data_IF_239114479083
#
_entry.id   IF_239114479083
#
_cell.length_a   1.000
_cell.length_b   1.000
_cell.length_c   1.000
_cell.angle_alpha   90.00
_cell.angle_beta   90.00
_cell.angle_gamma   90.00
#
_symmetry.space_group_name_H-M   'P 1'
#
loop_
_entity.id
_entity.type
_entity.pdbx_description
1 polymer ?
#
# COMPACT_ATOMS: atom_id res chain seq x y z
N UNK A 1 -4.15 12.73 38.17
CA UNK A 1 -2.90 13.74 38.16
C UNK A 1 -2.13 13.66 39.48
N UNK A 2 -2.62 14.11 40.59
CA UNK A 2 -2.28 13.77 41.83
C UNK A 2 -1.50 12.13 42.16
N UNK A 3 -2.90 11.39 41.70
CA UNK A 3 -2.39 10.14 42.00
C UNK A 3 -1.26 9.44 41.03
N UNK A 4 -1.17 9.81 39.81
CA UNK A 4 -0.21 9.64 38.81
C UNK A 4 1.19 9.60 39.56
N UNK A 5 1.33 11.13 40.07
CA UNK A 5 2.86 11.80 40.57
C UNK A 5 3.34 10.98 41.47
N UNK A 6 2.54 10.78 42.67
CA UNK A 6 2.66 10.11 43.62
C UNK A 6 3.09 8.75 43.19
N UNK A 7 2.83 7.95 42.62
CA UNK A 7 3.50 6.64 42.14
C UNK A 7 4.54 6.44 40.88
N UNK A 8 4.34 7.74 40.02
CA UNK A 8 6.16 7.93 39.35
C UNK A 8 6.93 8.34 40.33
N UNK A 9 7.25 9.08 41.30
CA UNK A 9 7.66 8.99 42.41
C UNK A 9 8.39 7.58 43.23
N UNK A 10 7.14 7.04 43.51
CA UNK A 10 7.55 5.78 44.01
C UNK A 10 8.26 4.67 43.02
N UNK A 11 7.76 4.41 42.25
CA UNK A 11 8.42 3.98 40.74
C UNK A 11 9.62 4.57 40.42
N UNK A 12 10.00 5.68 40.20
CA UNK A 12 11.48 5.73 40.05
C UNK A 12 12.15 5.58 41.25
N UNK A 13 12.19 5.96 42.48
CA UNK A 13 12.70 5.59 43.79
C UNK A 13 12.94 3.65 43.38
N UNK A 14 11.87 3.05 43.45
CA UNK A 14 12.08 1.47 43.38
C UNK A 14 13.26 1.71 42.01
N UNK A 15 12.93 1.40 40.69
CA UNK A 15 13.83 1.33 40.04
C UNK A 15 15.49 1.85 40.36
N UNK A 16 15.57 3.08 40.68
CA UNK A 16 16.76 3.85 41.33
C UNK A 16 17.50 2.93 42.50
N UNK A 17 16.35 2.05 43.31
CA UNK A 17 17.12 1.34 44.13
C UNK A 17 17.61 -0.27 43.70
N UNK A 18 17.06 -0.83 43.19
CA UNK A 18 17.03 -1.83 42.47
C UNK A 18 18.63 -1.98 41.65
N UNK A 19 18.23 -0.73 40.96
CA UNK A 19 19.59 -0.55 39.78
C UNK A 19 21.11 -0.49 40.85
N UNK A 20 20.92 0.19 41.87
CA UNK A 20 22.23 0.39 42.80
C UNK A 20 22.19 -0.85 43.85
N UNK A 21 21.45 -1.69 43.97
CA UNK A 21 21.04 -2.78 44.67
C UNK A 21 22.22 -3.69 43.86
N UNK A 22 21.92 -4.01 42.67
CA UNK A 22 22.45 -5.02 41.87
C UNK A 22 24.12 -4.54 41.35
N UNK A 23 24.28 -3.27 41.54
CA UNK A 23 25.26 -2.25 41.20
C UNK A 23 25.74 -2.56 39.62
N UNK A 24 24.76 -2.01 38.93
CA UNK A 24 24.72 -1.69 37.77
C UNK A 24 24.66 -0.02 37.58
N UNK A 25 24.90 0.92 38.45
CA UNK A 25 24.86 2.29 38.61
C UNK A 25 25.42 2.52 39.82
N UNK A 26 26.07 3.38 39.66
CA UNK A 26 27.05 4.28 41.23
C UNK A 26 26.08 5.91 41.47
N UNK A 27 26.32 6.11 42.63
CA UNK A 27 26.24 7.39 43.04
C UNK A 27 27.33 8.22 42.97
N UNK A 28 28.07 9.30 42.39
CA UNK A 28 29.50 9.86 42.77
C UNK A 28 28.72 10.75 43.96
N UNK A 29 30.33 11.13 44.86
CA UNK A 29 29.95 12.16 46.16
C UNK A 29 29.12 12.98 45.92
N UNK A 30 29.14 14.11 44.96
CA UNK A 30 28.00 15.30 43.66
C UNK A 30 26.52 15.00 43.97
N UNK A 31 26.04 13.68 43.51
CA UNK A 31 24.76 13.63 43.49
C UNK A 31 24.57 12.74 42.30
N UNK A 32 25.68 13.10 41.42
CA UNK A 32 25.39 12.11 40.06
C UNK A 32 25.63 10.75 40.18
N UNK A 33 24.31 9.95 38.49
CA UNK A 33 24.27 8.82 38.80
C UNK A 33 25.21 8.46 37.62
N UNK A 34 25.98 7.55 37.77
CA UNK A 34 27.05 6.87 36.63
C UNK A 34 26.40 5.45 36.27
N UNK A 35 26.79 4.66 35.75
CA UNK A 35 26.94 3.71 35.14
C UNK A 35 27.95 2.91 35.53
N UNK A 36 28.11 1.79 36.31
CA UNK A 36 29.08 0.94 37.19
C UNK A 36 30.04 0.47 36.25
N UNK A 37 31.27 0.42 37.12
CA UNK A 37 32.35 -0.13 35.85
C UNK A 37 31.83 -1.45 35.10
N UNK A 38 31.74 -1.82 33.66
CA UNK A 38 32.09 -3.21 32.93
C UNK A 38 30.62 -3.30 33.01
N UNK A 39 29.53 -2.32 32.87
CA UNK A 39 28.02 -2.89 32.85
C UNK A 39 27.62 -1.92 31.53
N UNK A 40 26.94 -2.65 30.74
CA UNK A 40 26.66 -1.86 29.31
C UNK A 40 25.30 -1.19 29.61
N UNK A 41 24.64 -0.14 28.92
CA UNK A 41 23.35 0.43 28.39
C UNK A 41 22.35 -0.34 28.59
N UNK A 42 22.60 -2.03 28.05
CA UNK A 42 21.60 -2.96 27.75
C UNK A 42 21.40 -3.71 28.88
N UNK A 43 22.34 -4.02 29.82
CA UNK A 43 22.45 -4.55 30.93
C UNK A 43 21.98 -3.52 32.16
N UNK A 44 21.39 -1.97 32.16
CA UNK A 44 20.54 -1.61 32.78
C UNK A 44 19.60 -1.54 32.28
N UNK A 45 19.08 -1.16 31.01
CA UNK A 45 17.68 -1.68 30.50
C UNK A 45 16.64 -3.03 30.93
N UNK A 46 17.49 -3.73 30.19
CA UNK A 46 17.09 -5.40 30.80
C UNK A 46 16.71 -5.07 31.92
N UNK A 47 17.42 -5.10 33.18
CA UNK A 47 17.21 -4.70 34.61
C UNK A 47 16.03 -3.95 34.84
N UNK A 48 15.86 -2.49 34.17
CA UNK A 48 14.93 -1.82 34.31
C UNK A 48 13.60 -2.30 33.81
N UNK A 49 13.34 -2.94 32.29
CA UNK A 49 12.55 -3.99 31.94
C UNK A 49 11.72 -4.84 32.87
N UNK A 50 12.54 -5.68 33.32
CA UNK A 50 12.37 -7.00 34.59
C UNK A 50 11.66 -6.06 36.07
N UNK A 51 11.48 -4.84 35.95
CA UNK A 51 11.01 -4.18 37.38
C UNK A 51 10.13 -3.45 36.89
N UNK A 52 9.70 -2.73 35.47
CA UNK A 52 8.92 -2.87 35.34
C UNK A 52 7.56 -3.94 34.50
N UNK A 53 8.29 -4.50 34.31
CA UNK A 53 7.48 -6.25 34.23
C UNK A 53 6.56 -6.50 35.90
N UNK A 54 7.28 -6.58 36.64
CA UNK A 54 7.18 -6.63 38.26
C UNK A 54 5.85 -5.86 39.05
N UNK A 55 6.12 -4.24 38.58
CA UNK A 55 5.29 -3.92 39.00
C UNK A 55 4.69 -3.34 37.95
N UNK A 56 4.10 -3.83 37.17
CA UNK A 56 3.35 -4.20 35.96
C UNK A 56 2.30 -5.33 36.58
N UNK A 57 2.80 -5.97 36.74
CA UNK A 57 2.26 -7.49 37.14
C UNK A 57 1.20 -7.09 38.57
N UNK A 58 1.99 -6.74 39.42
CA UNK A 58 1.54 -6.52 40.84
C UNK A 58 0.30 -5.72 41.25
N UNK A 59 0.40 -4.09 39.54
CA UNK A 59 -0.85 -3.70 39.74
C UNK A 59 -1.80 -4.13 38.69
N UNK A 60 -1.54 -5.42 37.89
CA UNK A 60 -2.65 -5.52 37.48
C UNK A 60 -3.49 -6.51 38.48
N UNK A 61 -3.28 -7.23 39.42
CA UNK A 61 -3.62 -8.22 40.57
C UNK A 61 -4.46 -6.89 41.05
N UNK A 62 -4.12 -6.33 41.58
CA UNK A 62 -4.62 -5.28 42.30
C UNK A 62 -5.87 -4.60 41.56
N UNK A 63 -5.72 -4.13 40.34
CA UNK A 63 -6.63 -3.81 39.48
C UNK A 63 -7.98 -5.43 39.23
N UNK A 64 -7.85 -6.30 39.07
CA UNK A 64 -8.23 -7.34 38.31
C UNK A 64 -9.44 -7.80 39.93
N UNK A 65 -9.21 -7.31 41.22
CA UNK A 65 -10.11 -7.36 42.54
C UNK A 65 -11.03 -6.07 42.61
N UNK A 66 -11.00 -5.41 41.74
CA UNK A 66 -11.92 -4.14 41.66
C UNK A 66 -12.42 -3.51 40.33
N UNK A 67 -12.36 -3.86 39.10
CA UNK A 67 -13.22 -3.31 38.13
C UNK A 67 -13.07 -4.12 36.59
N UNK A 68 -13.65 -3.73 35.85
CA UNK A 68 -13.87 -4.31 34.36
C UNK A 68 -12.96 -3.96 33.07
N UNK A 69 -12.91 -4.67 32.23
CA UNK A 69 -12.49 -4.35 30.97
C UNK A 69 -12.19 -2.61 30.56
N UNK A 70 -12.88 -2.06 30.35
CA UNK A 70 -12.82 -0.77 29.63
C UNK A 70 -12.36 0.02 30.64
N UNK A 71 -11.67 0.09 32.47
CA UNK A 71 -10.92 0.67 33.26
C UNK A 71 -9.47 0.17 32.78
N UNK A 72 -9.39 -1.31 32.50
CA UNK A 72 -8.01 -1.84 31.95
C UNK A 72 -6.68 -0.71 31.08
N UNK A 73 -7.48 -0.17 29.89
CA UNK A 73 -7.84 0.29 28.67
C UNK A 73 -7.01 2.23 29.41
N UNK A 74 -7.61 2.59 29.76
CA UNK A 74 -7.51 3.80 30.47
C UNK A 74 -6.35 3.71 30.95
N UNK A 75 -6.32 2.73 31.96
CA UNK A 75 -5.31 2.38 33.23
C UNK A 75 -3.67 2.13 32.24
N UNK A 76 -3.45 1.28 31.01
CA UNK A 76 -2.70 0.84 30.25
C UNK A 76 -2.10 2.10 29.32
N UNK A 77 -3.08 3.05 29.20
CA UNK A 77 -2.84 4.60 28.46
C UNK A 77 -2.27 5.45 29.89
N UNK A 78 -2.72 5.17 30.70
CA UNK A 78 -1.60 6.21 31.80
C UNK A 78 -0.29 5.88 31.86
N UNK A 79 0.17 4.14 32.25
CA UNK A 79 1.10 3.39 32.10
C UNK A 79 2.08 3.47 31.22
N UNK A 80 1.49 3.69 29.85
CA UNK A 80 2.29 3.42 28.36
C UNK A 80 3.01 5.01 28.71
N UNK A 81 2.33 5.89 28.84
CA UNK A 81 2.78 7.39 28.79
C UNK A 81 3.88 8.01 30.18
N UNK A 82 3.62 6.73 31.09
CA UNK A 82 4.32 6.87 32.51
C UNK A 82 5.89 6.57 31.65
N UNK A 83 5.58 4.92 30.78
CA UNK A 83 6.85 4.33 30.53
C UNK A 83 7.85 4.94 29.79
N UNK A 84 6.81 5.78 28.57
CA UNK A 84 7.52 6.62 27.79
C UNK A 84 8.58 8.05 28.05
N UNK A 85 8.02 8.72 29.29
CA UNK A 85 8.44 9.42 29.93
C UNK A 85 10.13 8.92 30.69
N UNK A 86 9.96 7.92 31.15
CA UNK A 86 10.86 7.39 31.53
C UNK A 86 11.91 7.45 30.44
N UNK A 87 11.81 6.93 29.01
CA UNK A 87 12.65 6.39 28.58
C UNK A 87 13.37 7.88 27.77
N UNK A 88 12.96 8.43 28.30
CA UNK A 88 13.40 9.88 27.67
C UNK A 88 15.27 10.46 28.43
N UNK A 89 15.81 9.69 29.70
CA UNK A 89 17.10 9.52 30.07
C UNK A 89 17.95 9.17 28.54
N UNK A 90 18.59 9.31 27.92
CA UNK A 90 19.24 9.10 26.83
C UNK A 90 20.33 9.31 27.63
N UNK A 91 21.20 7.80 27.22
CA UNK A 91 22.90 7.57 27.10
C UNK A 91 22.95 7.63 25.62
N UNK A 92 24.08 8.67 25.18
CA UNK A 92 23.99 8.69 23.72
C UNK A 92 25.55 7.46 23.19
N UNK A 93 24.94 6.95 22.23
CA UNK A 93 26.45 5.85 22.05
C UNK A 93 25.83 5.31 20.28
N UNK A 94 26.48 6.19 19.20
CA UNK A 94 26.11 5.47 17.67
C UNK A 94 26.19 3.60 17.83
N UNK A 95 25.73 2.90 17.21
CA UNK A 95 26.12 2.13 16.45
C UNK A 95 25.29 2.20 15.15
N UNK A 96 26.29 1.97 13.61
CA UNK A 96 25.54 1.85 12.41
C UNK A 96 25.04 0.68 11.90
N UNK A 97 24.02 0.19 11.37
CA UNK A 97 23.50 -1.15 10.57
C UNK A 97 23.53 -1.03 9.14
N UNK A 98 24.41 -2.03 8.83
CA UNK A 98 24.64 -2.55 7.43
C UNK A 98 23.69 -2.99 6.82
N UNK A 99 23.02 -3.49 5.60
CA UNK A 99 21.90 -3.97 4.81
C UNK A 99 22.68 -4.79 3.43
N UNK A 100 22.12 -5.65 3.79
CA UNK A 100 23.07 -6.63 2.79
C UNK A 100 22.21 -6.40 1.29
N UNK A 101 23.19 -6.57 0.37
CA UNK A 101 22.96 -6.74 -1.29
C UNK A 101 22.51 -7.60 -1.54
N UNK A 102 21.69 -7.79 -2.78
CA UNK A 102 21.00 -8.40 -3.43
C UNK A 102 21.65 -8.67 -4.83
N UNK A 103 21.96 -9.53 -5.59
CA UNK A 103 22.41 -9.24 -7.19
C UNK A 103 21.11 -8.72 -8.16
N UNK A 104 21.28 -7.88 -9.03
CA UNK A 104 20.58 -7.46 -10.04
C UNK A 104 21.63 -7.93 -10.88
N UNK A 105 21.00 -8.67 -12.03
CA UNK A 105 21.87 -9.26 -13.32
C UNK A 105 21.74 -7.93 -14.15
N UNK A 106 22.62 -7.31 -14.97
CA UNK A 106 23.82 -6.59 -15.06
C UNK A 106 23.63 -6.68 -16.80
N UNK A 107 23.87 -5.02 -17.22
CA UNK A 107 24.79 -4.61 -17.57
C UNK A 107 24.31 -3.50 -18.72
N UNK A 108 25.06 -2.16 -18.97
CA UNK A 108 25.56 -1.24 -19.63
C UNK A 108 25.41 0.12 -20.67
N UNK A 109 24.96 1.16 -20.37
CA UNK A 109 24.82 2.53 -21.45
C UNK A 109 25.54 4.43 -20.69
N UNK A 110 26.27 4.30 -20.98
CA UNK A 110 27.23 5.45 -19.80
C UNK A 110 26.26 7.33 -20.00
N UNK A 111 26.28 7.86 -19.33
CA UNK A 111 25.95 8.60 -18.47
C UNK A 111 26.60 9.70 -17.31
N UNK A 112 26.87 10.83 -17.05
CA UNK A 112 28.21 11.71 -16.43
C UNK A 112 27.21 11.92 -14.71
N UNK A 113 27.67 11.40 -14.05
CA UNK A 113 27.65 12.14 -12.71
C UNK A 113 28.94 12.87 -11.85
N UNK A 114 28.97 13.81 -11.58
CA UNK A 114 30.38 14.45 -10.61
C UNK A 114 31.16 14.34 -11.88
N UNK A 115 31.35 14.42 -12.96
CA UNK A 115 32.32 13.93 -13.80
C UNK A 115 32.61 12.60 -14.15
N UNK A 116 31.74 11.19 -13.76
CA UNK A 116 32.08 10.23 -13.99
C UNK A 116 30.95 9.77 -14.30
N UNK A 117 31.70 9.08 -15.93
CA UNK A 117 30.21 8.92 -16.86
C UNK A 117 30.06 7.35 -16.27
N UNK A 118 28.83 6.77 -15.87
CA UNK A 118 28.13 5.61 -15.72
C UNK A 118 27.30 5.00 -16.60
N UNK A 119 27.31 3.90 -16.93
CA UNK A 119 26.70 2.96 -17.86
C UNK A 119 25.62 1.76 -17.57
N UNK A 120 24.46 2.40 -17.64
CA UNK A 120 23.25 2.03 -17.72
C UNK A 120 22.36 1.37 -18.89
N UNK A 121 22.48 0.10 -19.37
CA UNK A 121 21.69 -0.66 -20.72
C UNK A 121 20.75 -1.24 -20.15
N UNK A 122 19.65 -0.73 -20.82
CA UNK A 122 18.47 -1.56 -20.86
C UNK A 122 18.09 -2.07 -22.00
N UNK A 123 18.18 -3.45 -21.77
CA UNK A 123 17.70 -4.22 -23.04
C UNK A 123 16.39 -4.51 -23.34
N UNK A 124 16.10 -4.82 -24.98
CA UNK A 124 14.64 -4.69 -25.07
C UNK A 124 13.88 -5.40 -24.09
N UNK A 125 12.41 -5.07 -23.99
CA UNK A 125 11.67 -6.28 -23.19
C UNK A 125 10.74 -7.03 -24.25
N UNK A 126 11.00 -7.47 -25.11
CA UNK A 126 10.03 -8.25 -26.02
C UNK A 126 8.99 -8.91 -25.75
N UNK A 127 8.37 -8.90 -25.31
CA UNK A 127 6.94 -9.05 -24.91
C UNK A 127 6.05 -9.37 -26.36
N UNK A 128 6.48 -10.92 -26.74
CA UNK A 128 5.21 -11.32 -27.75
C UNK A 128 3.76 -10.82 -27.74
N UNK A 129 3.39 -10.74 -28.16
CA UNK A 129 1.90 -9.92 -28.30
C UNK A 129 1.09 -11.48 -29.17
N UNK A 130 1.44 -11.39 -30.81
CA UNK A 130 0.66 -12.56 -31.52
C UNK A 130 1.16 -11.77 -32.44
N UNK A 131 0.34 -12.40 -33.73
CA UNK A 131 1.12 -11.95 -35.23
C UNK A 131 -0.25 -10.46 -36.03
N UNK A 132 0.14 -9.81 -36.72
CA UNK A 132 -0.55 -9.14 -37.35
C UNK A 132 -1.38 -9.65 -38.49
N UNK A 133 -2.29 -9.45 -38.88
CA UNK A 133 -3.39 -9.90 -39.09
C UNK A 133 -3.46 -9.57 -40.76
N UNK A 134 -2.83 -8.86 -41.29
CA UNK A 134 -2.35 -8.32 -42.63
C UNK A 134 -1.42 -9.32 -43.58
N UNK A 135 -0.08 -9.21 -42.27
CA UNK A 135 0.91 -9.86 -42.65
C UNK A 135 1.94 -11.12 -41.96
N UNK A 136 0.64 -11.69 -41.10
CA UNK A 136 1.36 -13.14 -40.21
C UNK A 136 2.83 -12.82 -39.89
N UNK A 137 3.44 -11.48 -39.42
CA UNK A 137 4.49 -11.07 -38.87
C UNK A 137 4.30 -10.96 -37.96
N UNK A 138 5.10 -11.82 -36.70
CA UNK A 138 5.72 -11.50 -35.58
C UNK A 138 5.28 -10.22 -34.54
N UNK A 139 4.62 -9.48 -33.96
CA UNK A 139 4.15 -8.48 -33.14
C UNK A 139 5.04 -8.77 -31.49
N UNK A 140 5.33 -7.77 -31.13
CA UNK A 140 6.13 -7.77 -29.97
C UNK A 140 5.77 -6.45 -29.09
N UNK A 141 5.64 -6.22 -27.95
CA UNK A 141 5.37 -5.11 -27.10
C UNK A 141 6.74 -5.01 -26.29
N UNK A 142 7.65 -3.78 -26.31
CA UNK A 142 8.65 -3.22 -25.78
C UNK A 142 8.41 -2.11 -25.12
N UNK A 143 8.23 -2.40 -23.78
CA UNK A 143 7.56 -0.96 -22.60
C UNK A 143 8.95 0.14 -22.73
N UNK A 144 10.21 -0.31 -22.88
CA UNK A 144 11.18 0.70 -23.43
C UNK A 144 11.36 1.16 -24.72
N UNK A 145 10.49 1.30 -25.65
CA UNK A 145 10.60 2.16 -26.84
C UNK A 145 9.30 2.51 -26.91
N UNK A 146 8.76 2.50 -25.53
CA UNK A 146 6.95 3.08 -25.49
C UNK A 146 6.96 4.90 -24.43
N UNK A 147 6.48 5.44 -24.90
CA UNK A 147 6.66 6.98 -24.16
C UNK A 147 6.88 7.01 -22.82
N UNK A 148 6.05 5.98 -22.14
CA UNK A 148 6.14 5.18 -20.73
C UNK A 148 5.66 4.08 -20.90
N UNK A 149 5.65 3.03 -19.96
CA UNK A 149 5.89 1.71 -19.82
C UNK A 149 4.27 1.04 -19.69
N UNK A 150 3.34 2.12 -18.94
CA UNK A 150 2.20 1.45 -18.78
C UNK A 150 1.58 1.38 -20.27
N UNK A 151 0.20 0.24 -20.28
CA UNK A 151 -0.59 -0.19 -21.06
C UNK A 151 -1.68 0.12 -20.73
N UNK A 152 -2.71 -0.09 -21.62
CA UNK A 152 -4.51 -0.33 -21.51
C UNK A 152 -4.80 -0.98 -22.32
N UNK A 153 -5.72 -2.29 -22.09
CA UNK A 153 -6.42 -3.08 -22.57
C UNK A 153 -7.93 -2.57 -22.41
N UNK A 154 -9.02 -2.61 -23.17
CA UNK A 154 -9.88 -2.32 -23.81
C UNK A 154 -11.15 -3.32 -24.17
N UNK A 155 -11.89 -3.55 -23.88
CA UNK A 155 -13.21 -4.04 -25.12
C UNK A 155 -14.17 -5.15 -24.13
N UNK A 156 -15.29 -5.49 -24.84
CA UNK A 156 -16.52 -5.98 -24.17
C UNK A 156 -15.70 -7.32 -23.49
N UNK A 157 -16.81 -8.15 -22.49
CA UNK A 157 -16.09 -9.34 -21.92
C UNK A 157 -16.41 -10.45 -22.68
N UNK A 158 -15.49 -11.27 -22.85
CA UNK A 158 -15.62 -12.55 -23.45
C UNK A 158 -14.65 -12.41 -24.84
N UNK A 159 -14.02 -11.30 -25.29
CA UNK A 159 -13.13 -10.87 -26.40
C UNK A 159 -11.24 -11.09 -26.34
N UNK A 160 -10.69 -11.40 -24.74
CA UNK A 160 -9.82 -11.39 -24.51
C UNK A 160 -8.95 -11.29 -23.71
N UNK A 161 -9.70 -9.91 -23.53
CA UNK A 161 -8.44 -9.46 -22.05
C UNK A 161 -8.16 -9.82 -21.04
N UNK A 162 -8.82 -10.75 -20.59
CA UNK A 162 -7.76 -11.43 -19.43
C UNK A 162 -6.73 -12.28 -19.57
N UNK A 163 -7.25 -12.91 -20.81
CA UNK A 163 -6.12 -13.56 -21.88
C UNK A 163 -5.03 -13.35 -22.13
N UNK A 164 -5.24 -11.94 -22.53
CA UNK A 164 -3.81 -10.88 -22.75
C UNK A 164 -3.14 -10.93 -22.16
N UNK A 165 -3.93 -10.32 -20.60
CA UNK A 165 -3.02 -9.73 -19.48
C UNK A 165 -2.53 -10.74 -19.02
N UNK A 166 -2.77 -12.09 -18.91
CA UNK A 166 -2.08 -13.70 -17.85
C UNK A 166 -1.17 -13.45 -19.44
N UNK A 167 -1.17 -13.37 -20.74
CA UNK A 167 0.33 -13.63 -21.60
C UNK A 167 1.29 -12.66 -21.47
N UNK A 168 0.47 -11.42 -21.09
CA UNK A 168 1.91 -10.38 -20.70
C UNK A 168 2.30 -10.84 -19.31
N UNK A 169 1.65 -11.01 -18.10
CA UNK A 169 2.58 -11.40 -17.06
C UNK A 169 3.25 -12.24 -17.55
N UNK A 170 2.88 -13.68 -17.81
CA UNK A 170 3.66 -14.93 -18.04
C UNK A 170 4.77 -14.69 -19.09
N UNK A 171 4.46 -13.82 -19.65
CA UNK A 171 6.27 -13.19 -20.40
C UNK A 171 6.99 -12.60 -19.87
N UNK A 172 6.49 -11.43 -18.79
CA UNK A 172 7.32 -10.91 -17.88
C UNK A 172 7.71 -11.57 -16.77
N UNK A 173 6.84 -12.66 -16.46
CA UNK A 173 7.86 -13.27 -15.25
C UNK A 173 8.83 -14.32 -15.68
N UNK A 174 8.60 -14.41 -17.14
CA UNK A 174 9.53 -15.04 -17.86
C UNK A 174 11.59 -14.17 -17.79
N UNK A 175 10.94 -12.83 -17.82
CA UNK A 175 11.77 -11.62 -18.23
C UNK A 175 12.52 -11.51 -16.76
N UNK A 176 12.27 -12.26 -15.70
CA UNK A 176 12.02 -11.71 -14.07
C UNK A 176 12.02 -10.72 -14.23
N UNK A 177 10.61 -9.98 -14.96
CA UNK A 177 9.69 -8.83 -14.22
C UNK A 177 8.87 -8.96 -13.27
N UNK A 178 8.74 -8.83 -12.36
CA UNK A 178 7.39 -9.14 -10.97
C UNK A 178 6.15 -8.68 -11.55
N UNK A 179 5.46 -8.75 -11.13
CA UNK A 179 4.01 -8.51 -11.42
C UNK A 179 3.32 -7.92 -10.17
N UNK A 180 2.67 -6.88 -9.83
CA UNK A 180 1.85 -7.14 -8.69
C UNK A 180 0.12 -6.99 -8.85
N UNK A 181 -0.81 -8.39 -8.89
CA UNK A 181 -1.46 -8.41 -9.17
C UNK A 181 -2.50 -7.84 -8.58
N UNK A 182 -3.79 -7.03 -8.74
CA UNK A 182 -5.05 -6.72 -7.79
C UNK A 182 -6.08 -7.23 -8.42
N UNK A 183 -6.46 -8.46 -7.89
CA UNK A 183 -7.64 -9.39 -8.67
C UNK A 183 -8.66 -9.50 -7.84
N UNK A 184 -9.40 -8.87 -8.86
CA UNK A 184 -11.58 -8.55 -7.97
C UNK A 184 -11.98 -10.02 -8.24
N UNK A 185 -11.53 -10.89 -9.11
CA UNK A 185 -12.35 -11.87 -9.36
C UNK A 185 -11.71 -13.41 -9.41
N UNK A 186 -10.67 -13.04 -8.53
CA UNK A 186 -9.82 -14.70 -9.02
C UNK A 186 -8.83 -15.22 -9.75
N UNK A 187 -8.96 -14.48 -11.32
CA UNK A 187 -8.70 -14.98 -12.84
C UNK A 187 -7.27 -15.29 -12.98
N UNK A 188 -6.37 -14.77 -11.75
CA UNK A 188 -4.75 -14.42 -11.95
C UNK A 188 -3.72 -15.66 -11.53
N UNK A 189 -4.76 -16.39 -10.40
CA UNK A 189 -4.49 -17.31 -9.81
C UNK A 189 -2.99 -18.18 -10.61
N UNK A 190 -3.34 -18.95 -11.76
CA UNK A 190 -2.38 -19.68 -12.66
C UNK A 190 -1.22 -19.10 -13.35
N UNK A 191 -0.93 -17.61 -13.47
CA UNK A 191 -0.01 -16.85 -13.78
C UNK A 191 0.86 -16.44 -12.47
N UNK A 192 0.60 -16.28 -11.30
CA UNK A 192 1.15 -15.92 -10.06
C UNK A 192 1.71 -17.01 -9.55
N UNK A 193 2.88 -16.40 -8.97
CA UNK A 193 3.62 -17.34 -8.26
C UNK A 193 3.08 -17.22 -6.98
N UNK A 194 3.14 -16.08 -6.34
CA UNK A 194 1.90 -16.19 -4.98
C UNK A 194 0.69 -15.64 -4.94
N UNK A 195 -0.21 -16.07 -3.90
CA UNK A 195 -1.83 -15.56 -4.24
C UNK A 195 -1.44 -15.38 -2.14
N UNK A 196 -2.40 -13.83 -2.48
CA UNK A 196 -2.93 -13.42 -0.61
C UNK A 196 -4.30 -13.31 -0.98
N UNK A 197 -4.84 -13.80 -0.36
CA UNK A 197 -6.36 -13.09 -0.44
C UNK A 197 -6.55 -12.67 1.28
N UNK A 198 -6.79 -11.15 0.65
CA UNK A 198 -6.84 -10.02 1.47
C UNK A 198 -8.35 -10.36 2.84
N UNK A 199 -9.07 -11.44 2.75
CA UNK A 199 -9.62 -11.54 3.81
C UNK A 199 -9.24 -12.22 4.70
N UNK A 200 -7.41 -13.12 4.42
CA UNK A 200 -7.19 -13.27 5.30
C UNK A 200 -6.23 -12.34 6.01
N UNK A 201 -6.01 -11.28 5.52
CA UNK A 201 -4.82 -10.03 5.43
C UNK A 201 -5.47 -9.12 6.45
N UNK A 202 -4.29 -7.92 7.38
CA UNK A 202 -4.34 -6.56 7.33
C UNK A 202 -4.10 -5.49 6.86
N UNK A 203 -4.68 -4.38 6.12
CA UNK A 203 -3.71 -3.69 5.48
C UNK A 203 -3.81 -2.20 6.62
N UNK A 204 -3.54 -1.79 7.21
CA UNK A 204 -3.42 -0.58 7.87
C UNK A 204 -3.80 0.72 6.97
N UNK A 205 -4.41 1.75 6.89
CA UNK A 205 -4.83 2.59 6.34
C UNK A 205 -4.00 3.75 7.06
N UNK A 206 -3.54 3.91 7.88
CA UNK A 206 -2.95 4.48 8.98
C UNK A 206 -1.44 4.64 9.65
N UNK A 207 -0.96 4.05 8.59
CA UNK A 207 0.82 3.83 8.91
C UNK A 207 0.93 4.91 8.56
N UNK A 208 2.66 5.23 9.41
CA UNK A 208 3.21 6.88 9.36
C UNK A 208 4.57 6.25 9.22
N UNK A 209 5.00 6.44 8.05
CA UNK A 209 6.79 6.73 8.42
C UNK A 209 7.42 7.65 8.07
N UNK A 210 8.45 7.84 8.81
CA UNK A 210 9.54 8.53 8.34
C UNK A 210 9.52 9.50 7.40
N UNK A 211 9.45 11.09 7.50
CA UNK A 211 9.07 12.32 7.13
C UNK A 211 7.80 12.36 6.61
N UNK A 212 6.89 11.55 6.79
CA UNK A 212 5.22 11.59 6.48
C UNK A 212 4.82 12.17 7.82
N UNK A 213 3.74 13.10 7.79
CA UNK A 213 3.22 13.79 8.52
C UNK A 213 1.63 13.46 8.39
N UNK A 214 1.39 12.71 10.12
CA UNK A 214 0.13 12.19 10.10
C UNK A 214 -1.14 12.74 9.58
N UNK A 215 -1.49 14.12 9.86
CA UNK A 215 -2.43 15.31 8.99
C UNK A 215 -2.87 14.54 7.79
N UNK A 216 -1.63 14.49 6.79
CA UNK A 216 -1.67 14.27 5.35
C UNK A 216 -2.27 13.07 5.43
N UNK A 217 -1.85 12.06 5.86
CA UNK A 217 -2.55 10.30 5.89
C UNK A 217 -3.76 10.86 6.74
N UNK A 218 -4.56 11.42 7.56
CA UNK A 218 -5.40 11.55 7.87
C UNK A 218 -6.63 12.02 6.42
N UNK A 219 -5.57 13.18 6.63
CA UNK A 219 -6.92 13.66 5.26
C UNK A 219 -6.77 12.81 3.84
N UNK A 220 -6.04 12.03 3.60
CA UNK A 220 -5.50 11.03 2.07
C UNK A 220 -6.71 10.23 2.59
N UNK A 221 -6.87 9.55 3.86
CA UNK A 221 -7.83 8.45 4.11
C UNK A 221 -8.87 8.74 4.32
N UNK A 222 -9.76 9.68 5.23
CA UNK A 222 -11.21 10.39 4.88
C UNK A 222 -11.54 10.44 3.58
N UNK A 223 -11.05 11.47 2.55
CA UNK A 223 -10.99 11.65 1.20
C UNK A 223 -11.47 10.40 0.31
N UNK A 224 -10.34 9.28 0.52
CA UNK A 224 -10.94 7.73 0.46
C UNK A 224 -12.11 7.20 0.47
N UNK A 225 -12.53 7.31 1.94
CA UNK A 225 -13.40 6.80 2.54
C UNK A 225 -14.57 7.60 1.85
N UNK A 226 -14.30 8.69 1.82
CA UNK A 226 -15.78 9.81 1.13
C UNK A 226 -16.05 9.54 0.17
N UNK A 227 -15.21 9.20 -1.25
CA UNK A 227 -15.54 9.07 -2.06
C UNK A 227 -16.16 8.06 -2.35
N UNK A 228 -15.40 7.17 -2.26
CA UNK A 228 -16.54 5.03 -2.14
C UNK A 228 -17.51 4.84 -1.41
N UNK A 229 -17.81 5.39 -0.31
CA UNK A 229 -18.68 5.28 0.76
C UNK A 229 -19.72 6.14 0.42
N UNK A 230 -19.40 7.48 -0.40
CA UNK A 230 -20.22 8.65 -0.67
C UNK A 230 -20.56 8.97 1.11
N UNK A 231 -19.19 9.82 2.06
CA UNK A 231 -19.87 10.43 2.94
C UNK A 231 -20.55 11.62 2.86
N UNK A 232 -21.61 11.94 4.19
CA UNK A 232 -21.61 13.35 3.72
C UNK A 232 -20.76 14.01 4.92
N UNK A 233 -20.70 15.79 4.52
CA UNK A 233 -19.87 16.34 5.46
C UNK A 233 -19.45 16.25 6.84
N UNK A 234 -20.75 16.07 7.79
CA UNK A 234 -20.74 15.68 9.12
C UNK A 234 -20.36 14.26 9.08
N UNK A 235 -20.28 13.25 8.28
CA UNK A 235 -19.86 11.89 8.45
C UNK A 235 -18.20 11.85 8.04
N UNK A 236 -17.89 12.82 7.49
CA UNK A 236 -16.70 13.23 7.39
C UNK A 236 -15.85 13.57 8.24
N UNK A 237 -16.27 14.73 8.66
CA UNK A 237 -15.93 15.35 9.92
C UNK A 237 -15.96 14.42 11.41
N UNK A 238 -16.46 13.53 11.16
CA UNK A 238 -16.87 12.88 12.29
C UNK A 238 -15.72 11.50 12.55
N UNK A 239 -15.37 10.82 10.93
CA UNK A 239 -14.64 10.01 10.34
C UNK A 239 -13.28 10.86 10.89
N UNK A 240 -12.66 11.88 10.50
CA UNK A 240 -11.44 12.71 10.57
C UNK A 240 -11.14 12.89 11.88
N UNK A 241 -12.23 13.53 12.75
CA UNK A 241 -11.88 13.26 14.49
C UNK A 241 -11.27 11.84 15.45
N UNK A 242 -12.32 11.22 14.82
CA UNK A 242 -11.89 9.62 15.32
C UNK A 242 -10.65 9.17 14.79
N UNK A 243 -10.33 9.22 13.73
CA UNK A 243 -8.70 9.03 13.58
C UNK A 243 -7.72 9.74 14.31
N UNK A 244 -8.24 11.32 14.18
CA UNK A 244 -7.47 12.11 14.59
C UNK A 244 -6.99 11.84 16.35
N UNK A 245 -7.95 11.66 16.81
CA UNK A 245 -8.28 11.13 17.88
C UNK A 245 -7.37 10.05 18.37
N UNK A 246 -7.37 9.06 17.87
CA UNK A 246 -6.93 7.45 17.02
C UNK A 246 -5.01 7.94 17.33
N UNK A 247 -4.54 8.48 16.70
CA UNK A 247 -2.58 9.01 16.36
C UNK A 247 -3.05 9.89 18.22
N UNK A 248 -3.45 10.80 18.34
CA UNK A 248 -3.08 11.66 20.09
C UNK A 248 -3.21 10.23 20.84
N UNK A 249 -4.10 9.30 20.80
CA UNK A 249 -4.00 8.50 21.75
C UNK A 249 -2.56 7.27 21.67
N UNK A 250 -1.88 7.18 20.58
CA UNK A 250 -1.12 6.89 20.05
C UNK A 250 0.12 7.58 20.70
N UNK A 251 0.53 8.98 21.33
CA UNK A 251 1.21 9.85 21.42
C UNK A 251 1.95 10.37 20.13
N UNK A 252 1.28 10.28 18.76
CA UNK A 252 1.54 10.91 17.50
C UNK A 252 1.15 12.26 17.78
N UNK A 253 1.96 13.08 17.47
CA UNK A 253 1.67 14.10 17.31
C UNK A 253 1.11 14.22 15.65
N UNK A 254 -0.17 14.94 15.14
CA UNK A 254 -0.53 14.95 13.74
C UNK A 254 -0.22 16.11 12.96
N UNK A 255 0.06 16.89 13.35
CA UNK A 255 0.65 18.63 13.16
C UNK A 255 2.18 18.20 12.59
N UNK A 256 2.84 17.57 13.17
CA UNK A 256 5.10 17.56 12.67
C UNK A 256 4.72 16.01 11.50
N UNK A 257 5.95 16.13 11.20
CA UNK A 257 6.34 15.15 10.40
C UNK A 257 7.31 14.10 11.58
N UNK A 258 6.69 12.77 11.45
CA UNK A 258 7.27 11.78 12.25
C UNK A 258 8.73 11.36 11.89
N UNK A 259 9.34 11.56 13.20
CA UNK A 259 10.91 11.70 12.88
C UNK A 259 11.86 10.18 12.58
N UNK A 260 11.08 8.71 13.16
CA UNK A 260 11.24 7.84 12.90
C UNK A 260 9.91 6.71 12.95
N UNK A 261 10.33 5.54 12.40
CA UNK A 261 9.04 4.80 12.21
C UNK A 261 8.68 4.50 13.48
N UNK A 262 6.75 4.42 13.43
CA UNK A 262 6.44 4.58 14.50
C UNK A 262 4.74 3.64 14.50
N UNK A 263 4.67 2.83 15.09
CA UNK A 263 3.47 1.90 15.37
C UNK A 263 2.44 3.02 15.40
N UNK A 264 1.73 2.84 14.07
CA UNK A 264 0.13 3.62 14.29
C UNK A 264 -0.71 3.15 14.65
N UNK A 265 -1.84 3.78 14.90
CA UNK A 265 -2.92 2.96 15.65
C UNK A 265 -3.64 2.51 14.00
N UNK A 266 -4.83 1.54 14.40
CA UNK A 266 -5.40 0.83 13.49
C UNK A 266 -7.12 1.23 13.52
N UNK A 267 -7.64 0.59 12.34
CA UNK A 267 -9.55 1.11 12.94
C UNK A 267 -10.01 0.18 13.75
N UNK A 268 -9.39 -0.74 14.25
CA UNK A 268 -10.10 -0.49 15.76
C UNK A 268 -9.85 0.35 16.72
N UNK A 269 -9.07 1.05 16.93
CA UNK A 269 -8.58 2.31 17.53
C UNK A 269 -9.68 3.16 17.25
N UNK A 270 -9.87 3.62 15.52
CA UNK A 270 -11.26 4.44 15.44
C UNK A 270 -12.31 3.86 15.50
N UNK A 271 -12.59 2.90 15.63
CA UNK A 271 -14.19 2.43 16.38
C UNK A 271 -14.42 2.02 17.36
N UNK A 272 -13.44 2.39 18.49
CA UNK A 272 -13.32 2.73 19.79
C UNK A 272 -13.77 4.36 19.70
N UNK A 273 -12.96 5.24 19.52
CA UNK A 273 -12.88 6.41 19.15
C UNK A 273 -14.48 7.12 18.78
N UNK A 274 -15.14 6.32 17.78
CA UNK A 274 -16.20 6.49 17.61
C UNK A 274 -17.69 6.40 18.36
N UNK A 275 -17.20 4.90 18.99
CA UNK A 275 -18.33 5.03 19.54
C UNK A 275 -18.34 5.19 20.95
N UNK A 276 -16.89 6.52 21.50
CA UNK A 276 -17.11 6.82 22.20
C UNK A 276 -17.41 8.28 22.08
N UNK A 277 -17.59 8.58 21.24
CA UNK A 277 -18.38 10.08 19.89
C UNK A 277 -20.05 10.03 20.44
N UNK A 278 -20.62 8.79 20.29
CA UNK A 278 -21.76 8.36 20.27
C UNK A 278 -22.65 9.01 21.78
N UNK A 279 -21.48 9.01 22.63
CA UNK A 279 -21.80 9.68 24.32
C UNK A 279 -21.80 11.47 24.19
N UNK A 280 -21.39 11.65 23.32
CA UNK A 280 -21.06 13.55 23.26
C UNK A 280 -22.36 13.65 23.48
N UNK A 281 -23.53 13.44 22.09
CA UNK A 281 -24.70 14.33 22.28
C UNK A 281 -25.77 13.10 21.56
N UNK A 282 -26.98 13.16 21.50
CA UNK A 282 -27.78 12.62 20.64
C UNK A 282 -27.85 13.09 19.38
N UNK A 283 -27.58 14.14 18.63
CA UNK A 283 -27.32 14.87 17.27
C UNK A 283 -25.62 14.14 17.32
N UNK A 284 -24.71 14.22 17.91
CA UNK A 284 -23.34 13.13 17.71
C UNK A 284 -23.76 11.52 17.22
N UNK A 285 -24.65 11.12 18.37
CA UNK A 285 -25.09 9.47 18.21
C UNK A 285 -25.32 9.03 16.55
N UNK A 286 -26.42 10.14 16.24
CA UNK A 286 -27.18 9.42 14.65
C UNK A 286 -26.11 10.03 13.95
N UNK A 287 -25.42 11.15 13.71
CA UNK A 287 -24.00 10.87 12.77
C UNK A 287 -23.36 9.82 12.79
N UNK A 288 -22.60 9.22 14.01
CA UNK A 288 -22.02 8.57 14.07
C UNK A 288 -22.53 6.89 13.95
N UNK A 289 -23.59 7.15 14.31
CA UNK A 289 -24.31 5.19 13.79
C UNK A 289 -24.51 5.08 12.15
N UNK A 290 -25.17 6.51 11.61
CA UNK A 290 -24.78 6.19 10.02
C UNK A 290 -23.74 6.19 9.36
N UNK A 291 -22.17 6.33 10.00
CA UNK A 291 -21.31 6.42 9.56
C UNK A 291 -20.85 4.93 9.91
N UNK A 292 -21.25 4.37 11.21
CA UNK A 292 -20.68 3.21 11.31
C UNK A 292 -21.48 1.85 10.30
N UNK A 293 -22.59 2.00 10.11
CA UNK A 293 -23.45 1.21 9.35
C UNK A 293 -22.74 0.95 7.86
N UNK A 294 -22.07 2.19 7.22
CA UNK A 294 -21.03 2.25 6.33
C UNK A 294 -19.62 1.27 6.87
N UNK A 295 -19.06 1.39 7.69
CA UNK A 295 -17.78 0.71 7.89
C UNK A 295 -17.84 -0.69 9.04
N UNK A 296 -19.24 -0.81 9.55
CA UNK A 296 -19.19 -2.62 9.86
C UNK A 296 -18.58 -3.10 8.88
N UNK A 297 -18.59 -3.38 7.71
CA UNK A 297 -17.90 -4.47 6.46
C UNK A 297 -16.59 -4.81 6.81
N UNK A 298 -15.75 -3.03 7.20
CA UNK A 298 -15.24 -3.32 8.00
C UNK A 298 -14.22 -3.82 8.75
N UNK A 299 -15.14 -3.75 10.05
CA UNK A 299 -14.70 -3.79 11.56
C UNK A 299 -14.77 -5.27 11.39
N UNK A 300 -15.79 -5.93 11.15
CA UNK A 300 -16.78 -7.38 11.28
C UNK A 300 -15.64 -8.28 10.63
N UNK A 301 -15.19 -7.81 9.05
CA UNK A 301 -13.92 -8.58 8.43
C UNK A 301 -12.23 -8.07 8.99
N UNK A 302 -12.84 -7.23 9.80
CA UNK A 302 -10.96 -7.21 10.50
C UNK A 302 -9.99 -6.51 9.33
N UNK A 303 -10.38 -6.21 8.07
CA UNK A 303 -9.61 -5.80 7.20
C UNK A 303 -8.16 -4.55 7.34
N UNK A 304 -8.70 -3.59 8.53
CA UNK A 304 -8.09 -2.78 8.91
C UNK A 304 -7.67 -2.61 10.22
N UNK A 305 -7.90 -3.55 10.70
CA UNK A 305 -8.22 -3.75 12.60
C UNK A 305 -6.59 -4.19 13.13
N UNK A 306 -5.57 -4.35 12.35
CA UNK A 306 -4.34 -4.37 12.90
C UNK A 306 -3.57 -3.95 11.99
N UNK A 307 -1.83 -3.87 12.45
CA UNK A 307 -0.75 -3.37 11.48
C UNK A 307 -1.02 -4.36 10.31
N UNK A 308 -0.29 -3.52 9.08
CA UNK A 308 0.18 -4.69 7.89
C UNK A 308 0.33 -5.59 8.07
N UNK A 309 0.12 -6.74 7.47
CA UNK A 309 0.49 -8.20 7.34
C UNK A 309 1.08 -8.58 6.34
N UNK A 310 0.94 -7.47 5.12
CA UNK A 310 1.30 -8.42 3.53
C UNK A 310 3.36 -7.77 3.63
N UNK A 311 3.49 -8.95 3.31
CA UNK A 311 5.13 -8.47 3.06
C UNK A 311 5.28 -7.61 1.48
N UNK A 312 5.24 -6.41 2.05
CA UNK A 312 6.26 -5.58 0.83
C UNK A 312 7.04 -5.96 -0.15
N UNK A 313 8.21 -6.32 0.86
CA UNK A 313 9.35 -6.97 0.34
C UNK A 313 9.13 -8.01 -0.83
N UNK A 314 8.32 -8.99 -0.98
CA UNK A 314 8.23 -9.66 -1.39
C UNK A 314 7.00 -9.63 -2.58
N UNK A 315 6.55 -8.52 -2.54
CA UNK A 315 5.65 -8.11 -3.64
C UNK A 315 6.56 -7.67 -5.02
N UNK A 316 7.80 -7.26 -4.19
CA UNK A 316 8.70 -6.84 -4.91
C UNK A 316 10.13 -8.11 -5.81
N UNK A 317 10.00 -8.76 -5.53
CA UNK A 317 10.70 -10.20 -6.00
C UNK A 317 9.82 -10.99 -6.50
N UNK A 318 8.62 -11.31 -6.66
CA UNK A 318 7.79 -12.33 -7.25
C UNK A 318 6.78 -11.84 -7.57
N UNK A 319 5.92 -12.54 -8.79
CA UNK A 319 4.41 -12.26 -9.48
C UNK A 319 3.83 -12.50 -7.90
N UNK A 320 2.71 -11.58 -7.60
CA UNK A 320 1.70 -11.83 -6.57
C UNK A 320 0.36 -11.10 -7.20
N UNK A 321 -0.57 -12.21 -6.90
CA UNK A 321 -2.19 -12.15 -7.24
C UNK A 321 -2.58 -11.80 -5.84
N UNK A 322 -2.67 -10.61 -5.44
CA UNK A 322 -3.79 -10.14 -4.24
C UNK A 322 -5.15 -10.16 -4.68
N UNK A 323 -6.38 -11.25 -4.17
CA UNK A 323 -7.05 -11.66 -4.02
C UNK A 323 -7.94 -10.61 -3.85
N UNK A 324 -9.28 -10.15 -4.14
CA UNK A 324 -10.73 -9.14 -3.54
C UNK A 324 -11.46 -10.02 -3.39
N UNK A 325 -12.02 -11.27 -4.20
CA UNK A 325 -12.95 -11.80 -4.67
C UNK A 325 -13.83 -11.83 -3.31
N UNK A 326 -13.03 -12.21 -2.36
CA UNK A 326 -13.68 -13.28 -0.95
C UNK A 326 -14.32 -11.70 -0.32
N UNK A 327 -14.13 -10.35 -0.53
CA UNK A 327 -14.86 -9.63 0.43
C UNK A 327 -15.78 -9.12 -0.05
N UNK A 328 -16.87 -9.27 0.78
CA UNK A 328 -18.34 -9.19 0.15
C UNK A 328 -18.99 -8.17 -0.70
N UNK A 329 -18.11 -6.46 -0.55
CA UNK A 329 -19.03 -5.45 -1.08
C UNK A 329 -17.96 -4.82 -2.36
N UNK A 330 -18.71 -4.44 -3.28
CA UNK A 330 -17.74 -3.75 -4.07
C UNK A 330 -17.10 -2.79 -3.51
N UNK A 331 -17.91 -1.91 -2.31
CA UNK A 331 -16.83 -0.75 -2.11
C UNK A 331 -15.94 -0.80 -1.29
N UNK A 332 -15.75 -2.22 -0.56
CA UNK A 332 -14.61 -2.57 0.59
C UNK A 332 -13.70 -3.01 -0.68
N UNK A 333 -13.64 -3.86 -1.83
CA UNK A 333 -13.05 -4.39 -2.36
C UNK A 333 -12.09 -3.13 -2.75
N UNK A 334 -12.95 -1.79 -3.54
CA UNK A 334 -12.14 -0.60 -4.04
C UNK A 334 -11.46 -0.04 -2.82
N UNK A 335 -12.19 0.12 -1.76
CA UNK A 335 -11.45 0.35 -0.60
C UNK A 335 -10.33 0.12 0.05
N UNK A 336 -9.94 -1.54 -0.20
CA UNK A 336 -8.98 -2.30 0.22
C UNK A 336 -7.68 -1.87 -0.65
N UNK A 337 -8.55 -2.01 -2.30
CA UNK A 337 -7.32 -1.65 -3.65
C UNK A 337 -6.84 -0.29 -3.48
N UNK A 338 -7.95 0.59 -3.38
CA UNK A 338 -6.76 1.95 -3.13
C UNK A 338 -5.99 2.27 -2.35
N UNK A 339 -6.06 1.83 -0.93
CA UNK A 339 -5.32 1.96 0.31
C UNK A 339 -3.88 0.76 -0.42
N UNK A 340 -4.15 -0.33 -0.58
CA UNK A 340 -3.41 -0.68 -1.13
C UNK A 340 -2.18 -0.41 -2.59
N UNK A 341 -2.94 0.43 -3.25
CA UNK A 341 -1.94 1.29 -4.49
C UNK A 341 -1.45 2.08 -3.32
N UNK A 342 -2.10 3.13 -2.68
CA UNK A 342 -1.04 3.91 -1.74
C UNK A 342 -0.30 3.34 -0.76
N UNK A 343 -0.07 2.28 -0.58
CA UNK A 343 0.78 2.04 0.25
C UNK A 343 2.23 1.13 -0.99
N UNK A 344 1.48 0.80 -1.97
CA UNK A 344 2.65 0.91 -3.02
C UNK A 344 3.24 1.57 -3.16
N UNK A 345 2.57 2.55 -3.48
CA UNK A 345 3.16 4.27 -4.35
C UNK A 345 4.27 4.35 -2.90
N UNK A 346 3.76 4.50 -1.73
CA UNK A 346 4.61 4.82 -0.76
C UNK A 346 6.25 4.25 -0.61
N UNK A 347 6.23 3.03 -0.85
CA UNK A 347 7.23 1.77 -0.54
C UNK A 347 8.52 1.87 -2.37
N UNK A 348 7.56 1.68 -3.19
CA UNK A 348 7.78 2.42 -4.61
C UNK A 348 8.96 3.92 -4.46
N UNK A 349 8.47 5.08 -3.86
CA UNK A 349 9.13 6.30 -3.92
C UNK A 349 10.10 6.08 -3.09
N UNK A 350 10.05 5.24 -1.66
CA UNK A 350 10.60 4.68 -0.87
C UNK A 350 12.17 4.36 -1.05
N UNK A 351 12.29 3.16 -2.12
CA UNK A 351 13.37 2.65 -2.76
C UNK A 351 13.73 3.46 -3.49
N UNK A 352 13.34 4.76 -4.30
CA UNK A 352 14.34 5.63 -4.77
C UNK A 352 14.05 5.54 -6.28
N UNK A 353 14.58 6.31 -7.43
CA UNK A 353 14.52 6.03 -8.67
C UNK A 353 15.11 4.91 -9.34
N UNK A 354 14.51 4.39 -10.06
CA UNK A 354 15.24 3.29 -11.76
C UNK A 354 15.11 3.43 -12.62
N UNK A 355 16.43 3.40 -13.61
CA UNK A 355 16.11 4.02 -14.80
C UNK A 355 16.02 2.35 -15.49
N UNK A 356 15.86 1.13 -14.71
CA UNK A 356 15.30 -0.09 -15.65
C UNK A 356 14.06 -0.04 -15.20
N UNK A 357 13.29 -0.94 -15.26
CA UNK A 357 11.79 -1.23 -15.75
C UNK A 357 11.98 -2.77 -14.29
N UNK A 358 11.47 -2.79 -13.46
CA UNK A 358 11.73 -3.91 -12.34
C UNK A 358 10.53 -3.99 -11.65
N UNK A 359 8.97 -3.83 -12.53
CA UNK A 359 8.12 -4.09 -11.64
C UNK A 359 6.81 -3.82 -12.49
N UNK A 360 5.66 -4.16 -12.32
CA UNK A 360 4.39 -4.04 -12.88
C UNK A 360 3.37 -3.98 -12.02
N UNK A 361 2.76 -3.40 -12.15
CA UNK A 361 1.27 -2.88 -11.01
C UNK A 361 0.06 -3.73 -12.59
N UNK A 362 -0.70 -4.45 -11.53
CA UNK A 362 -1.79 -5.24 -12.65
C UNK A 362 -3.07 -4.73 -12.16
N UNK A 363 -3.86 -3.97 -12.80
CA UNK A 363 -5.07 -3.70 -12.25
C UNK A 363 -6.32 -4.12 -13.40
N UNK A 364 -6.73 -5.00 -12.86
CA UNK A 364 -7.89 -5.82 -13.93
C UNK A 364 -9.14 -5.20 -13.23
N UNK A 365 -10.34 -4.95 -14.09
CA UNK A 365 -11.42 -3.95 -13.83
C UNK A 365 -10.82 -2.12 -13.17
N UNK A 366 -9.79 -1.97 -14.00
CA UNK A 366 -9.12 -0.46 -13.20
C UNK A 366 -10.57 0.44 -13.35
N UNK A 367 -11.63 0.56 -13.87
CA UNK A 367 -12.64 1.64 -13.59
C UNK A 367 -13.14 1.50 -12.59
N UNK A 368 -13.27 0.25 -11.85
CA UNK A 368 -13.77 0.41 -10.62
C UNK A 368 -12.95 1.55 -9.46
N UNK A 369 -11.32 1.93 -9.66
CA UNK A 369 -10.47 2.60 -9.01
C UNK A 369 -10.57 4.16 -10.00
N UNK A 370 -10.75 3.83 -11.33
CA UNK A 370 -10.84 5.09 -11.88
C UNK A 370 -11.66 6.20 -11.37
N UNK A 371 -11.72 6.79 -10.23
CA UNK A 371 -12.78 7.88 -9.82
C UNK A 371 -11.90 9.28 -9.25
N UNK A 372 -12.34 10.12 -9.32
CA UNK A 372 -11.82 11.90 -9.55
C UNK A 372 -10.39 11.69 -7.99
N UNK A 373 -9.47 11.85 -8.33
CA UNK A 373 -8.65 12.10 -7.14
C UNK A 373 -7.82 10.50 -6.43
N UNK A 374 -8.79 9.30 -7.61
CA UNK A 374 -8.38 7.85 -6.97
C UNK A 374 -6.71 7.92 -7.31
N UNK A 375 -5.44 7.31 -6.04
CA UNK A 375 -4.55 6.96 -6.06
C UNK A 375 -3.49 6.26 -7.49
N UNK A 376 -5.08 5.67 -7.99
CA UNK A 376 -4.55 5.22 -9.96
C UNK A 376 -4.16 6.36 -10.51
N UNK A 377 -4.26 7.65 -10.39
CA UNK A 377 -4.21 9.10 -11.05
C UNK A 377 -2.48 9.23 -10.47
N UNK A 378 -2.17 9.37 -9.45
CA UNK A 378 -1.26 9.59 -9.05
C UNK A 378 -0.06 8.18 -8.82
N UNK A 379 0.02 7.08 -8.91
CA UNK A 379 0.29 5.95 -9.93
C UNK A 379 0.90 6.19 -10.98
N UNK A 380 -0.34 6.62 -11.53
CA UNK A 380 0.14 6.64 -13.44
C UNK A 380 1.22 7.32 -13.60
N UNK A 381 0.92 8.85 -13.08
CA UNK A 381 2.12 10.00 -13.61
C UNK A 381 3.11 9.54 -12.83
N UNK A 382 3.56 9.02 -11.67
CA UNK A 382 5.01 9.00 -11.08
C UNK A 382 5.54 7.88 -11.20
N UNK A 383 5.01 6.27 -11.12
CA UNK A 383 5.69 5.42 -11.25
C UNK A 383 6.84 5.14 -12.24
N UNK A 384 6.51 5.69 -12.84
CA UNK A 384 7.73 5.53 -14.16
C UNK A 384 8.98 6.01 -13.84
N UNK A 385 8.88 6.77 -13.21
CA UNK A 385 10.36 7.25 -12.60
C UNK A 385 11.56 6.26 -11.52
N UNK A 386 10.45 5.92 -11.33
CA UNK A 386 10.74 4.69 -10.24
C UNK A 386 11.38 2.88 -10.96
N UNK A 387 10.81 2.50 -12.37
CA UNK A 387 10.87 1.97 -12.84
C UNK A 387 9.79 0.85 -12.69
N UNK A 388 8.62 1.62 -12.45
CA UNK A 388 7.74 0.80 -12.51
C UNK A 388 6.39 0.95 -13.68
N UNK A 389 5.87 -0.14 -14.18
CA UNK A 389 4.88 -0.40 -15.15
C UNK A 389 3.68 -0.44 -14.88
N UNK A 390 2.39 0.00 -15.18
CA UNK A 390 1.35 -0.48 -14.89
C UNK A 390 0.28 -0.57 -15.91
N UNK A 391 -0.13 -2.20 -15.63
CA UNK A 391 -1.37 -2.83 -16.86
C UNK A 391 -2.86 -2.70 -16.43
N UNK A 392 -3.21 -1.90 -17.23
CA UNK A 392 -4.92 -1.37 -16.89
C UNK A 392 -5.81 -2.52 -17.56
N UNK A 393 -6.84 -2.66 -17.45
CA UNK A 393 -8.00 -3.37 -17.91
C UNK A 393 -9.08 -3.37 -18.03
N UNK A 394 -10.04 -3.10 -18.66
CA UNK A 394 -11.47 -2.69 -18.27
C UNK A 394 -11.99 -3.01 -19.36
N UNK A 395 -13.71 -3.15 -19.21
CA UNK A 395 -14.57 -3.65 -20.26
C UNK A 395 -15.27 -2.38 -20.81
N UNK A 396 -15.10 -1.21 -20.45
CA UNK A 396 -15.88 -0.12 -21.28
C UNK A 396 -14.64 1.09 -21.07
N UNK A 397 -13.99 1.54 -22.31
CA UNK A 397 -13.13 2.73 -22.34
C UNK A 397 -13.72 3.86 -21.88
N UNK A 398 -15.03 3.75 -21.81
CA UNK A 398 -15.78 5.26 -21.44
C UNK A 398 -15.49 5.67 -19.58
N UNK A 399 -15.05 4.22 -18.94
CA UNK A 399 -15.21 4.14 -17.59
C UNK A 399 -13.81 4.44 -17.14
N UNK A 400 -13.06 5.20 -18.25
CA UNK A 400 -11.95 5.88 -18.04
C UNK A 400 -11.98 7.25 -18.08
N UNK A 401 -11.33 8.03 -17.23
CA UNK A 401 -11.09 9.29 -17.53
C UNK A 401 -10.21 9.55 -18.32
N UNK A 402 -9.88 11.00 -19.03
CA UNK A 402 -8.75 11.72 -20.12
C UNK A 402 -7.38 11.22 -19.25
N UNK A 403 -7.53 11.68 -17.84
CA UNK A 403 -6.17 11.41 -17.01
C UNK A 403 -5.58 10.17 -17.44
N UNK A 404 -6.08 8.86 -16.81
CA UNK A 404 -5.89 7.73 -17.40
C UNK A 404 -5.25 7.53 -18.73
N UNK A 405 -6.00 8.03 -19.92
CA UNK A 405 -5.78 7.64 -21.01
C UNK A 405 -4.47 8.48 -21.45
N UNK A 406 -3.91 9.36 -21.09
CA UNK A 406 -3.49 10.43 -21.42
C UNK A 406 -2.03 10.06 -20.79
N UNK A 407 -2.38 9.41 -19.74
CA UNK A 407 -0.68 8.73 -19.10
C UNK A 407 -0.40 7.08 -19.32
N UNK A 408 -0.98 6.69 -20.48
CA UNK A 408 -0.92 5.33 -20.90
C UNK A 408 -0.51 5.76 -22.25
N UNK A 409 0.79 4.83 -22.35
CA UNK A 409 1.69 4.88 -24.06
C UNK A 409 1.26 3.67 -24.82
N UNK A 410 0.84 2.60 -24.47
CA UNK A 410 0.24 1.80 -25.49
C UNK A 410 -1.09 1.14 -25.12
N UNK A 411 -2.48 0.81 -26.23
CA UNK A 411 -3.75 0.90 -25.86
C UNK A 411 -3.44 -0.47 -27.44
N UNK A 412 -4.40 -1.24 -26.69
CA UNK A 412 -4.80 -2.98 -26.66
C UNK A 412 -6.72 -3.35 -27.21
N UNK A 413 -6.81 -2.61 -28.04
CA UNK A 413 -8.26 -2.54 -28.31
C UNK A 413 -9.01 -3.67 -28.97
N UNK A 414 -9.88 -4.60 -28.03
CA UNK A 414 -10.69 -5.02 -28.64
C UNK A 414 -12.26 -4.90 -28.98
N UNK A 415 -12.97 -5.41 -29.74
CA UNK A 415 -14.46 -5.31 -30.26
C UNK A 415 -15.21 -4.47 -28.86
N UNK A 416 -15.76 -3.68 -29.62
CA UNK A 416 -16.42 -2.55 -28.43
C UNK A 416 -17.76 -2.41 -29.32
N UNK A 417 -18.92 -2.98 -29.07
CA UNK A 417 -20.25 -2.80 -29.92
C UNK A 417 -20.69 -1.65 -30.09
N UNK A 418 -20.59 -0.91 -28.48
CA UNK A 418 -21.37 0.30 -28.07
C UNK A 418 -21.05 1.51 -29.65
N UNK A 419 -21.85 2.15 -29.39
CA UNK A 419 -21.11 2.87 -30.39
C UNK A 419 -20.41 4.41 -30.06
N UNK A 420 -20.93 4.61 -28.50
CA UNK A 420 -20.45 5.81 -27.99
C UNK A 420 -18.82 5.44 -27.31
N UNK A 421 -18.56 3.82 -26.70
CA UNK A 421 -17.22 3.43 -26.50
C UNK A 421 -16.40 3.12 -27.53
N UNK A 422 -16.93 2.83 -28.93
CA UNK A 422 -16.49 2.57 -29.91
C UNK A 422 -15.44 4.35 -30.30
N UNK A 423 -16.77 5.14 -30.29
CA UNK A 423 -16.06 6.11 -30.99
C UNK A 423 -15.41 6.77 -30.10
N UNK A 424 -15.03 6.94 -28.77
CA UNK A 424 -14.36 7.70 -27.95
C UNK A 424 -12.34 6.40 -27.95
N UNK A 425 -13.07 4.94 -27.91
CA UNK A 425 -11.32 4.52 -28.35
C UNK A 425 -11.28 4.76 -29.74
N UNK A 426 -11.70 4.87 -30.95
CA UNK A 426 -11.38 5.40 -32.13
C UNK A 426 -10.42 6.95 -32.12
N UNK A 427 -11.08 7.39 -31.36
CA UNK A 427 -9.91 9.11 -30.96
C UNK A 427 -8.88 9.13 -30.11
N UNK A 428 -8.46 7.91 -29.69
CA UNK A 428 -7.20 7.87 -28.79
C UNK A 428 -6.18 6.78 -29.89
N UNK A 429 -6.74 6.05 -30.33
CA UNK A 429 -6.02 5.41 -31.05
C UNK A 429 -5.88 5.50 -32.58
N UNK A 430 -6.40 6.56 -33.17
CA UNK A 430 -6.17 7.00 -34.81
C UNK A 430 -7.10 5.43 -35.54
N UNK A 431 -8.03 5.73 -35.48
CA UNK A 431 -9.15 4.80 -35.92
C UNK A 431 -10.26 5.08 -36.34
N UNK A 432 -11.14 4.30 -36.79
CA UNK A 432 -12.56 4.18 -36.70
C UNK A 432 -13.50 3.77 -36.04
N UNK A 433 -14.52 4.27 -35.52
CA UNK A 433 -15.71 3.74 -34.61
C UNK A 433 -15.45 2.28 -35.38
N UNK A 434 -15.87 2.04 -36.80
CA UNK A 434 -16.59 1.00 -38.00
C UNK A 434 -15.20 -0.33 -37.78
N UNK A 435 -13.96 0.37 -37.51
CA UNK A 435 -12.64 -0.66 -37.23
C UNK A 435 -12.63 -1.26 -36.14
N UNK A 436 -13.12 -0.37 -34.56
CA UNK A 436 -13.20 -1.13 -33.37
C UNK A 436 -14.46 -2.26 -33.38
N UNK A 437 -15.61 -1.76 -33.95
CA UNK A 437 -16.87 -2.63 -34.24
C UNK A 437 -16.63 -3.83 -35.21
N UNK A 438 -15.83 -3.79 -36.03
CA UNK A 438 -15.43 -4.74 -36.98
C UNK A 438 -14.72 -5.66 -36.12
N UNK A 439 -13.90 -5.60 -35.01
CA UNK A 439 -13.32 -6.75 -34.52
C UNK A 439 -13.86 -8.19 -33.95
N UNK A 440 -14.94 -8.48 -34.47
CA UNK A 440 -15.78 -9.35 -33.64
C UNK A 440 -15.07 -11.26 -33.77
N UNK A 441 -14.03 -11.22 -33.99
CA UNK A 441 -13.36 -12.31 -34.27
C UNK A 441 -12.28 -12.28 -32.87
N UNK A 442 -12.50 -13.20 -31.93
CA UNK A 442 -11.66 -13.63 -30.72
C UNK A 442 -10.28 -13.45 -30.92
N UNK A 443 -10.08 -13.07 -29.68
CA UNK A 443 -8.53 -12.44 -29.84
C UNK A 443 -7.59 -11.62 -30.95
N UNK A 444 -9.14 -11.00 -31.78
CA UNK A 444 -8.40 -10.13 -32.92
C UNK A 444 -8.45 -8.55 -31.68
N UNK A 445 -7.23 -7.98 -32.05
CA UNK A 445 -7.00 -6.58 -31.52
C UNK A 445 -6.47 -5.46 -32.75
N UNK A 446 -6.74 -4.05 -32.23
CA UNK A 446 -6.11 -3.05 -32.75
C UNK A 446 -5.18 -2.71 -31.41
N UNK A 447 -4.08 -2.89 -31.88
CA UNK A 447 -3.21 -2.47 -31.37
C UNK A 447 -1.83 -0.86 -31.35
N UNK A 448 -2.31 -0.16 -30.73
CA UNK A 448 -1.47 1.45 -30.51
C UNK A 448 -0.48 1.61 -29.88
N UNK A 449 0.99 1.22 -30.66
CA UNK A 449 1.82 2.01 -29.86
C UNK A 449 2.19 3.60 -29.85
N UNK A 450 3.13 3.95 -28.84
CA UNK A 450 2.94 5.63 -28.44
C UNK A 450 4.07 5.91 -29.95
N UNK A 451 5.21 5.00 -30.13
CA UNK A 451 5.89 5.13 -31.75
C UNK A 451 5.31 5.16 -32.83
N UNK A 452 4.57 4.11 -33.11
CA UNK A 452 3.58 4.46 -34.48
C UNK A 452 2.30 5.13 -34.50
N UNK A 453 2.11 5.85 -35.68
CA UNK A 453 1.07 6.83 -36.20
C UNK A 453 -0.21 5.90 -36.00
N UNK A 454 -0.36 5.10 -36.81
CA UNK A 454 -1.36 4.10 -37.07
C UNK A 454 -1.35 2.63 -36.34
N UNK A 455 -2.50 2.32 -35.40
CA UNK A 455 -2.68 0.90 -34.97
C UNK A 455 -2.47 -0.43 -35.57
N UNK A 456 -1.69 -1.67 -35.33
CA UNK A 456 -1.84 -2.50 -35.80
C UNK A 456 -2.38 -3.29 -35.71
N UNK A 457 -3.13 -4.11 -36.51
CA UNK A 457 -4.35 -5.48 -35.91
C UNK A 457 -3.87 -6.20 -35.50
N UNK A 458 -3.83 -6.75 -34.78
CA UNK A 458 -3.17 -7.83 -34.28
C UNK A 458 -4.28 -8.85 -33.66
N UNK A 459 -3.52 -10.34 -34.07
CA UNK A 459 -4.36 -11.69 -33.78
C UNK A 459 -3.69 -12.02 -31.64
N UNK A 460 -3.95 -11.49 -30.88
CA UNK A 460 -3.21 -11.87 -29.86
C UNK A 460 -3.04 -13.86 -29.58
N UNK A 461 -1.92 -13.56 -29.41
CA UNK A 461 -1.92 -15.33 -28.84
C UNK A 461 -2.07 -15.86 -27.52
N UNK A 462 -3.37 -16.01 -26.91
CA UNK A 462 -3.94 -16.19 -25.40
C UNK A 462 -2.59 -16.97 -24.74
N UNK A 463 -2.54 -16.79 -23.38
CA UNK A 463 -2.03 -17.42 -22.28
C UNK A 463 -2.37 -19.14 -22.27
N UNK A 464 -3.12 -19.34 -22.65
CA UNK A 464 -3.58 -21.01 -22.49
C UNK A 464 -2.72 -21.48 -23.91
N UNK A 465 -2.55 -20.68 -24.78
CA UNK A 465 -1.67 -21.55 -26.03
C UNK A 465 -0.36 -21.73 -25.85
N UNK A 466 0.25 -20.66 -24.76
CA UNK A 466 1.69 -20.15 -24.83
C UNK A 466 2.22 -21.69 -23.93
N UNK A 467 1.31 -21.25 -22.75
CA UNK A 467 1.62 -22.48 -21.29
C UNK A 467 1.40 -23.81 -22.60
N UNK A 468 0.99 -24.47 -23.47
CA UNK A 468 0.71 -25.20 -23.68
C UNK A 468 2.11 -25.51 -25.14
N UNK A 469 2.72 -24.23 -25.46
CA UNK A 469 3.87 -24.76 -25.70
C UNK A 469 5.32 -24.56 -25.12
N UNK A 470 5.05 -24.18 -23.85
CA UNK A 470 6.33 -24.05 -22.73
C UNK A 470 6.27 -25.79 -21.95
N UNK A 471 4.93 -26.29 -22.19
CA UNK A 471 5.23 -27.54 -21.69
C UNK A 471 5.31 -28.52 -22.94
#
# INVERSE_FOLDING_TARGET
LKLTENMLKKFSNTCFRELKAKGLIETLPDGRVILAYGKSIEDVQEQMDRVRLSVATSLEEWLYSRNGAISRWKFRRGLKRLFEKTRILKLEGEEQIIIPERKISSYKTVKKVRGKEIEVRTRPLYIPLGKAVETGQLCFWDPYKENNPHLLIVGESGTGKTQTLKAIIYELSKANVPCIIIDFHNEYTEVAEKVVDMRNESLNPLECYKGTSPIDIIYSTVAIFKRIYRLGYQQESVLRRAIRTSYEDFGISVDKKVVYDVEAPSFDHVKCNLIEMMNDSALSRQVVEKLMNKLYPIFDLGVFSKSTTLSFEELFTTTVAIQLKELPTDELKTLVASFLIRKLWHDIVRKGESHAINQFIVLDEAHRMDYRDSPIHQLLREVRKYGVGVLLASQKPRDFSDITLSNVATIIAFHCPHPQDASFLARHINTTREEIQALTTKFTSLVKFSTSIEPIKIRIKPYYERRRSSL
#
